data_IF_539113372400
#
_entry.id   IF_539113372400
#
_cell.length_a   1.000
_cell.length_b   1.000
_cell.length_c   1.000
_cell.angle_alpha   90.00
_cell.angle_beta   90.00
_cell.angle_gamma   90.00
#
_symmetry.space_group_name_H-M   'P 1'
#
loop_
_entity.id
_entity.type
_entity.pdbx_description
1 polymer ?
#
# COMPACT_ATOMS: atom_id res chain seq x y z
N UNK A 1 -13.47 20.29 7.46
CA UNK A 1 -12.72 20.94 6.67
C UNK A 1 -13.89 21.33 5.85
N UNK A 2 -13.72 23.03 5.08
CA UNK A 2 -14.61 22.79 4.41
C UNK A 2 -13.97 23.44 3.27
N UNK A 3 -14.04 22.82 1.81
CA UNK A 3 -13.84 23.06 0.59
C UNK A 3 -14.39 24.16 -0.59
N UNK A 4 -14.54 24.99 -1.25
CA UNK A 4 -15.54 25.66 -2.38
C UNK A 4 -15.90 24.75 -3.19
N UNK A 5 -16.73 24.81 -3.90
CA UNK A 5 -17.46 24.03 -5.15
C UNK A 5 -17.45 25.05 -6.05
N UNK A 6 -17.07 24.78 -6.82
CA UNK A 6 -17.06 25.52 -8.45
C UNK A 6 -18.29 24.68 -9.31
N UNK A 7 -18.22 25.45 -10.07
CA UNK A 7 -19.38 25.46 -11.44
C UNK A 7 -18.03 24.91 -12.78
N UNK A 8 -18.25 24.85 -13.87
CA UNK A 8 -17.53 24.89 -15.00
C UNK A 8 -17.31 26.02 -15.58
N UNK A 9 -18.00 26.86 -15.21
CA UNK A 9 -17.30 28.57 -15.58
C UNK A 9 -16.49 29.29 -14.46
N UNK A 10 -16.04 28.34 -13.10
CA UNK A 10 -15.68 29.03 -12.51
C UNK A 10 -16.27 29.42 -11.57
N UNK A 11 -17.50 29.76 -11.53
CA UNK A 11 -18.66 30.85 -10.31
C UNK A 11 -18.52 29.68 -8.90
N UNK A 12 -18.50 30.21 -7.80
CA UNK A 12 -18.75 29.29 -6.55
C UNK A 12 -20.06 29.09 -6.23
N UNK A 13 -20.36 27.64 -6.44
CA UNK A 13 -21.81 27.14 -6.16
C UNK A 13 -22.25 27.05 -4.42
N UNK A 14 -21.31 26.81 -4.07
CA UNK A 14 -21.36 26.23 -2.72
C UNK A 14 -20.30 25.91 -1.89
N UNK A 15 -20.45 25.49 -0.14
CA UNK A 15 -18.85 25.03 0.16
C UNK A 15 -19.53 23.43 0.29
N UNK A 16 -18.45 22.11 -0.09
CA UNK A 16 -18.81 21.00 0.73
C UNK A 16 -18.10 20.89 1.79
N UNK A 17 -18.59 20.22 3.17
CA UNK A 17 -17.92 19.83 4.10
C UNK A 17 -17.11 18.42 4.09
N UNK A 18 -15.63 18.66 3.91
CA UNK A 18 -15.22 17.20 3.75
C UNK A 18 -14.26 16.50 4.90
N UNK A 19 -14.15 15.27 5.36
CA UNK A 19 -13.74 14.76 6.20
C UNK A 19 -12.14 14.97 6.81
N UNK A 20 -12.03 15.54 7.59
CA UNK A 20 -10.10 15.73 8.23
C UNK A 20 -9.72 14.11 8.40
N UNK A 21 -10.02 13.04 8.02
CA UNK A 21 -9.36 11.87 7.98
C UNK A 21 -8.32 11.55 7.11
N UNK A 22 -9.37 12.04 6.16
CA UNK A 22 -8.61 12.50 4.51
C UNK A 22 -7.84 13.51 4.69
N UNK A 23 -8.57 14.91 3.90
CA UNK A 23 -7.99 16.35 4.19
C UNK A 23 -7.24 16.70 5.02
N UNK A 24 -7.08 16.18 6.44
CA UNK A 24 -6.18 16.63 7.53
C UNK A 24 -5.04 16.32 8.13
N UNK A 25 -4.76 15.59 7.22
CA UNK A 25 -3.63 14.28 7.92
C UNK A 25 -2.28 15.53 7.77
N UNK A 26 -1.61 15.01 8.79
CA UNK A 26 -0.22 15.89 8.69
C UNK A 26 0.66 15.26 7.79
N UNK A 27 1.20 16.39 6.89
CA UNK A 27 2.51 16.08 5.72
C UNK A 27 3.55 15.12 6.52
N UNK A 28 3.41 14.17 6.34
CA UNK A 28 5.03 13.00 6.37
C UNK A 28 6.08 12.87 5.01
N UNK A 29 6.45 14.12 5.00
CA UNK A 29 7.54 14.30 3.58
C UNK A 29 8.35 12.84 3.16
N UNK A 30 9.01 11.85 4.32
CA UNK A 30 9.65 10.90 4.17
C UNK A 30 9.25 9.85 3.83
N UNK A 31 7.42 9.62 4.34
CA UNK A 31 6.89 8.34 3.73
C UNK A 31 6.73 9.06 2.31
N UNK A 32 6.02 9.83 2.16
CA UNK A 32 5.51 10.24 0.48
C UNK A 32 6.86 10.27 -0.60
N UNK A 33 7.92 10.53 -0.40
CA UNK A 33 9.23 10.38 -0.95
C UNK A 33 9.45 8.41 -0.84
N UNK A 34 9.15 7.76 0.18
CA UNK A 34 9.43 6.37 0.03
C UNK A 34 8.85 5.28 -0.78
N UNK A 35 7.84 6.29 -0.61
CA UNK A 35 6.47 5.44 -1.92
C UNK A 35 6.36 5.65 -3.30
N UNK A 36 6.89 6.79 -3.63
CA UNK A 36 7.29 7.71 -4.52
C UNK A 36 7.95 7.03 -5.54
N UNK A 37 9.48 7.05 -4.58
CA UNK A 37 10.27 5.58 -4.96
C UNK A 37 10.27 4.91 -5.47
N UNK A 38 9.44 4.17 -4.30
CA UNK A 38 9.24 2.70 -4.61
C UNK A 38 7.89 2.59 -5.85
N UNK A 39 7.31 3.17 -6.37
CA UNK A 39 6.16 3.10 -7.50
C UNK A 39 7.26 3.77 -8.79
N UNK A 40 7.91 4.50 -8.92
CA UNK A 40 9.19 5.11 -10.15
C UNK A 40 10.05 2.97 -10.27
N UNK A 41 10.70 2.51 -9.32
CA UNK A 41 10.88 1.66 -9.33
C UNK A 41 10.57 0.61 -9.91
N UNK A 42 8.76 -0.05 -9.48
CA UNK A 42 8.31 -0.67 -10.30
C UNK A 42 7.88 -0.28 -11.09
N UNK A 43 7.52 1.31 -11.94
CA UNK A 43 7.55 1.04 -13.33
C UNK A 43 8.23 0.49 -14.17
N UNK A 44 9.81 0.28 -13.24
CA UNK A 44 11.20 -0.10 -14.21
C UNK A 44 11.15 -1.42 -14.81
N UNK A 45 10.66 -1.26 -16.07
CA UNK A 45 11.03 -3.05 -16.37
C UNK A 45 12.33 -3.62 -16.66
N UNK A 46 13.54 -3.47 -16.26
CA UNK A 46 15.07 -4.11 -16.21
C UNK A 46 15.14 -4.96 -16.93
N UNK A 47 15.27 -4.30 -18.36
CA UNK A 47 15.67 -5.50 -19.41
C UNK A 47 16.52 -5.70 -20.15
N UNK A 48 17.94 -4.44 -19.31
CA UNK A 48 19.28 -4.15 -20.13
C UNK A 48 19.81 -5.72 -19.97
N UNK A 49 20.55 -6.41 -21.02
CA UNK A 49 21.48 -7.45 -20.66
C UNK A 49 22.92 -7.08 -21.69
N UNK A 50 23.86 -7.72 -20.97
CA UNK A 50 25.00 -7.78 -22.12
C UNK A 50 25.13 -9.07 -21.97
N UNK A 51 25.76 -9.44 -23.25
CA UNK A 51 26.47 -11.09 -23.11
C UNK A 51 27.29 -11.59 -23.00
N UNK A 52 27.39 -12.23 -21.37
CA UNK A 52 28.34 -13.29 -20.94
C UNK A 52 29.50 -13.77 -21.59
N UNK A 53 30.32 -14.41 -21.42
CA UNK A 53 31.53 -15.30 -22.23
C UNK A 53 30.99 -16.59 -22.85
N UNK A 54 29.94 -16.81 -21.58
CA UNK A 54 29.00 -18.18 -22.69
C UNK A 54 28.34 -18.05 -23.70
N UNK A 55 27.75 -16.44 -23.94
CA UNK A 55 26.36 -16.44 -24.63
C UNK A 55 27.19 -15.91 -26.03
N UNK A 56 28.33 -15.45 -26.16
CA UNK A 56 29.09 -14.86 -27.09
C UNK A 56 29.25 -16.11 -27.94
N UNK A 57 28.98 -16.15 -29.43
CA UNK A 57 29.58 -17.06 -30.26
C UNK A 57 31.07 -16.93 -30.69
N UNK A 58 31.21 -18.49 -30.28
CA UNK A 58 32.72 -18.59 -30.79
C UNK A 58 33.42 -19.21 -29.49
N UNK A 59 34.71 -19.15 -29.47
CA UNK A 59 35.58 -19.87 -28.38
C UNK A 59 35.78 -20.75 -28.06
N UNK A 60 35.40 -22.00 -28.67
CA UNK A 60 35.22 -23.64 -28.51
C UNK A 60 36.73 -24.10 -28.40
N UNK A 61 37.31 -23.25 -29.30
CA UNK A 61 39.20 -23.93 -29.26
C UNK A 61 39.85 -22.81 -28.67
N UNK A 62 40.74 -23.89 -28.18
CA UNK A 62 41.90 -22.85 -27.21
C UNK A 62 42.63 -22.33 -28.41
N UNK A 63 42.79 -20.77 -28.51
CA UNK A 63 43.25 -20.37 -29.14
C UNK A 63 45.21 -20.58 -29.24
N UNK A 64 45.93 -21.44 -28.69
CA UNK A 64 47.31 -21.45 -28.57
C UNK A 64 47.62 -22.48 -27.66
N UNK A 65 48.73 -23.10 -27.44
CA UNK A 65 48.93 -24.01 -26.67
C UNK A 65 49.33 -23.34 -25.41
N UNK A 66 48.89 -24.02 -24.10
CA UNK A 66 49.31 -23.69 -22.91
C UNK A 66 51.38 -22.91 -22.64
N UNK A 67 52.40 -23.61 -23.12
CA UNK A 67 53.27 -23.72 -22.74
C UNK A 67 54.04 -23.16 -24.63
N UNK A 68 55.59 -22.79 -24.38
CA UNK A 68 56.01 -22.33 -25.91
C UNK A 68 56.01 -21.39 -26.40
N UNK A 69 54.92 -20.57 -26.21
CA UNK A 69 55.06 -19.48 -27.09
C UNK A 69 55.42 -18.42 -26.67
N UNK A 70 55.58 -18.17 -25.62
CA UNK A 70 56.36 -16.61 -25.36
C UNK A 70 55.15 -15.36 -25.13
N UNK A 71 53.54 -16.07 -25.46
CA UNK A 71 52.64 -15.34 -25.23
C UNK A 71 51.62 -15.66 -23.76
N UNK A 72 50.85 -14.58 -23.28
CA UNK A 72 50.47 -14.50 -22.36
C UNK A 72 48.94 -16.11 -22.49
N UNK A 73 48.84 -17.07 -21.87
CA UNK A 73 47.67 -17.57 -21.66
C UNK A 73 46.22 -17.72 -21.46
N UNK A 74 46.07 -18.22 -22.92
CA UNK A 74 44.13 -17.92 -23.33
C UNK A 74 43.92 -19.03 -23.45
N UNK A 75 42.95 -19.09 -22.78
CA UNK A 75 41.68 -20.42 -22.87
C UNK A 75 40.46 -20.42 -23.71
N UNK A 76 40.55 -19.01 -24.08
CA UNK A 76 39.22 -19.00 -25.23
C UNK A 76 39.02 -17.63 -25.72
N UNK A 77 38.84 -17.30 -26.95
CA UNK A 77 38.67 -16.11 -27.28
C UNK A 77 37.60 -15.24 -27.23
N UNK A 78 36.27 -16.06 -26.84
CA UNK A 78 35.32 -15.21 -26.19
C UNK A 78 35.61 -14.35 -24.60
N UNK A 79 36.71 -14.75 -23.89
CA UNK A 79 37.05 -14.05 -22.82
C UNK A 79 37.05 -12.84 -23.13
N UNK A 80 36.86 -12.02 -21.81
CA UNK A 80 36.29 -10.47 -21.39
C UNK A 80 37.70 -9.67 -21.79
N UNK A 81 39.09 -10.32 -21.82
CA UNK A 81 40.11 -10.12 -22.16
C UNK A 81 40.14 -9.65 -23.89
N UNK A 82 39.38 -10.62 -24.45
CA UNK A 82 39.48 -10.17 -26.14
C UNK A 82 38.28 -9.26 -26.28
N UNK A 83 39.54 -8.42 -27.42
CA UNK A 83 38.23 -7.93 -28.18
C UNK A 83 37.38 -8.49 -28.85
N UNK A 84 35.43 -8.10 -28.61
CA UNK A 84 34.83 -8.92 -29.10
C UNK A 84 34.15 -10.18 -28.13
N UNK A 85 35.50 -10.19 -26.87
CA UNK A 85 34.62 -11.23 -26.24
C UNK A 85 33.64 -10.87 -25.31
N UNK A 86 32.78 -11.70 -24.42
CA UNK A 86 31.84 -11.44 -23.49
C UNK A 86 32.21 -10.59 -22.55
N UNK A 87 30.94 -9.74 -21.41
CA UNK A 87 31.39 -8.69 -20.83
C UNK A 87 31.33 -9.42 -19.32
N UNK A 88 31.93 -8.96 -18.34
CA UNK A 88 32.41 -10.15 -17.67
C UNK A 88 31.54 -9.50 -16.08
N UNK A 89 31.30 -8.29 -16.20
CA UNK A 89 30.20 -7.49 -14.88
C UNK A 89 29.47 -6.73 -15.55
N UNK A 90 28.62 -7.23 -16.48
CA UNK A 90 27.90 -6.54 -17.12
C UNK A 90 26.10 -6.21 -16.73
N UNK A 91 25.68 -5.81 -17.37
CA UNK A 91 24.10 -5.16 -16.77
C UNK A 91 23.44 -6.67 -17.15
N UNK A 92 22.55 -7.43 -15.97
CA UNK A 92 22.08 -8.41 -16.40
C UNK A 92 20.25 -7.90 -16.13
N UNK A 93 19.15 -8.85 -16.74
CA UNK A 93 17.70 -8.48 -16.08
C UNK A 93 17.83 -8.79 -15.00
N UNK A 94 17.00 -7.71 -14.40
CA UNK A 94 16.08 -7.87 -12.82
C UNK A 94 15.31 -6.72 -12.27
N UNK A 95 14.46 -7.49 -11.82
CA UNK A 95 13.32 -7.23 -10.97
C UNK A 95 13.60 -5.62 -10.16
N UNK A 96 13.14 -4.23 -10.31
CA UNK A 96 13.28 -3.57 -9.36
C UNK A 96 11.77 -3.50 -8.42
N UNK A 97 11.29 -4.66 -8.45
CA UNK A 97 9.95 -4.27 -7.44
C UNK A 97 10.35 -4.11 -6.55
N UNK A 98 9.75 -3.09 -6.00
CA UNK A 98 10.02 -2.86 -4.42
C UNK A 98 8.35 -2.75 -4.09
N UNK A 99 8.28 -3.70 -2.57
CA UNK A 99 6.67 -4.07 -1.82
C UNK A 99 6.85 -2.87 -0.78
N UNK A 100 5.99 -2.15 -1.02
CA UNK A 100 5.66 -1.38 0.61
C UNK A 100 4.19 -1.82 1.05
N UNK A 101 4.13 -1.64 2.09
CA UNK A 101 2.71 -1.92 3.05
C UNK A 101 1.55 -0.66 2.61
N UNK A 102 0.22 -1.90 2.51
CA UNK A 102 -0.41 -1.14 2.58
C UNK A 102 -0.99 0.25 2.42
N UNK A 103 -0.95 -0.29 4.15
CA UNK A 103 -1.05 1.11 5.29
C UNK A 103 -0.40 2.79 5.23
N UNK A 104 1.17 2.24 4.60
CA UNK A 104 2.02 3.25 4.00
C UNK A 104 1.38 3.96 3.23
N UNK A 105 1.60 3.14 2.13
CA UNK A 105 0.77 3.39 1.06
C UNK A 105 -0.64 4.87 0.87
N UNK A 106 -1.68 4.47 1.65
CA UNK A 106 -2.42 5.23 1.80
C UNK A 106 -2.21 6.37 2.42
N UNK A 107 -1.27 6.03 3.53
CA UNK A 107 -1.17 7.78 4.71
C UNK A 107 -0.45 8.37 3.42
N UNK A 108 0.24 7.68 2.76
CA UNK A 108 1.22 8.73 1.78
C UNK A 108 0.24 9.29 0.86
N UNK A 109 -0.66 8.49 -0.05
CA UNK A 109 -1.76 9.42 -0.69
C UNK A 109 -2.63 10.17 -0.10
N UNK A 110 -3.23 10.37 1.36
CA UNK A 110 -3.78 10.82 2.56
C UNK A 110 -3.38 12.16 2.66
N UNK A 111 -1.50 12.09 2.87
CA UNK A 111 -0.81 13.02 3.53
C UNK A 111 -0.63 14.12 1.84
N UNK A 112 -0.25 13.57 0.83
CA UNK A 112 -0.76 14.52 -0.25
C UNK A 112 -1.36 14.89 -0.87
N UNK A 113 -2.91 14.49 -0.73
CA UNK A 113 -4.19 15.22 -0.52
C UNK A 113 -4.40 16.30 0.24
N UNK A 114 -3.95 16.04 1.19
CA UNK A 114 -4.14 17.02 2.53
C UNK A 114 -2.61 18.28 2.08
N UNK A 115 -1.95 18.09 1.76
CA UNK A 115 -1.43 19.19 1.68
C UNK A 115 -1.48 19.86 0.02
N UNK A 116 -2.31 19.37 -0.68
CA UNK A 116 -2.67 19.64 -2.07
C UNK A 116 -4.26 20.83 -1.44
N UNK A 117 -4.49 20.22 -0.72
CA UNK A 117 -6.23 20.82 0.21
C UNK A 117 -5.52 22.12 0.78
N UNK A 118 -4.48 22.49 1.69
CA UNK A 118 -3.83 23.11 2.53
C UNK A 118 -3.38 24.21 1.43
N UNK A 119 -2.51 23.81 0.23
CA UNK A 119 -1.74 25.10 -0.24
C UNK A 119 -2.72 25.27 -1.53
N UNK A 120 -3.96 25.12 -1.49
CA UNK A 120 -5.50 26.00 -2.47
C UNK A 120 -4.98 25.15 -3.68
N UNK A 121 -4.27 24.02 -4.02
CA UNK A 121 -4.14 23.32 -5.01
C UNK A 121 -4.96 22.75 -5.79
N UNK A 122 -5.93 22.36 -4.93
CA UNK A 122 -7.29 21.61 -4.97
C UNK A 122 -8.44 22.23 -5.41
N UNK A 123 -9.07 21.84 -6.17
CA UNK A 123 -10.07 22.30 -7.15
C UNK A 123 -11.21 21.78 -7.13
N UNK A 124 -12.86 22.03 -6.20
CA UNK A 124 -13.64 21.33 -6.49
C UNK A 124 -14.30 21.53 -7.80
N UNK A 125 -14.73 20.33 -8.30
CA UNK A 125 -15.95 20.87 -9.27
C UNK A 125 -17.42 19.84 -9.02
N UNK A 126 -18.34 20.50 -9.10
CA UNK A 126 -20.01 20.28 -9.01
C UNK A 126 -19.88 19.44 -9.83
N UNK A 127 -19.61 18.75 -11.20
CA UNK A 127 -19.99 17.96 -12.16
C UNK A 127 -19.23 18.57 -13.11
N UNK A 128 -18.39 17.17 -14.02
CA UNK A 128 -17.90 17.36 -15.29
C UNK A 128 -18.52 16.58 -16.61
N UNK A 129 -19.57 17.07 -16.94
CA UNK A 129 -19.92 16.53 -18.14
C UNK A 129 -19.16 17.28 -19.72
N UNK A 130 -19.07 16.70 -19.95
CA UNK A 130 -18.73 17.02 -22.17
C UNK A 130 -19.58 16.59 -22.39
N UNK A 131 -20.31 18.18 -23.82
CA UNK A 131 -21.22 17.47 -24.63
C UNK A 131 -20.66 16.75 -26.00
N UNK A 132 -19.64 16.90 -26.51
CA UNK A 132 -19.08 16.36 -27.69
C UNK A 132 -17.96 15.77 -27.37
N UNK A 133 -17.45 15.73 -26.37
CA UNK A 133 -15.74 15.59 -25.88
C UNK A 133 -14.93 15.68 -26.79
N UNK A 134 -14.68 16.87 -27.19
CA UNK A 134 -13.62 17.81 -27.88
C UNK A 134 -12.70 18.35 -27.01
N UNK A 135 -11.90 18.25 -27.67
CA UNK A 135 -10.48 18.95 -26.66
C UNK A 135 -10.40 20.50 -26.48
N UNK A 136 -11.42 21.12 -27.46
CA UNK A 136 -11.58 22.58 -27.18
C UNK A 136 -12.15 22.93 -26.05
N UNK A 137 -13.39 22.13 -26.00
CA UNK A 137 -14.18 22.03 -24.42
C UNK A 137 -12.96 22.34 -22.65
N UNK A 138 -12.07 21.04 -23.21
CA UNK A 138 -11.54 20.79 -22.10
C UNK A 138 -10.97 22.35 -21.91
N UNK A 139 -9.98 22.55 -23.22
CA UNK A 139 -9.47 24.06 -22.84
C UNK A 139 -10.17 25.30 -22.57
N UNK A 140 -10.87 25.22 -22.81
CA UNK A 140 -11.75 26.38 -22.22
C UNK A 140 -12.39 25.96 -20.80
N UNK A 141 -12.59 25.19 -20.66
CA UNK A 141 -13.01 24.62 -18.83
C UNK A 141 -11.35 24.68 -17.99
N UNK A 142 -10.57 24.51 -18.73
CA UNK A 142 -9.39 24.98 -17.84
C UNK A 142 -8.78 26.37 -17.98
N UNK A 143 -9.09 26.80 -18.85
CA UNK A 143 -9.19 28.77 -18.84
C UNK A 143 -10.43 29.64 -17.86
N UNK A 144 -11.45 28.69 -18.02
CA UNK A 144 -12.28 29.74 -17.47
C UNK A 144 -11.91 29.35 -15.51
N UNK A 145 -11.56 28.38 -15.11
CA UNK A 145 -10.94 27.85 -14.22
C UNK A 145 -9.54 28.66 -13.84
N UNK A 146 -8.91 29.20 -14.38
CA UNK A 146 -7.78 30.08 -14.00
C UNK A 146 -6.65 28.44 -14.11
N UNK A 147 -6.63 27.73 -14.66
CA UNK A 147 -5.92 26.32 -14.15
C UNK A 147 -4.54 26.62 -14.91
N UNK A 148 -3.51 27.30 -15.38
CA UNK A 148 -2.43 27.27 -15.81
C UNK A 148 -1.63 26.45 -15.72
N UNK A 149 -1.14 25.82 -14.85
CA UNK A 149 -0.33 24.89 -14.93
C UNK A 149 -0.71 23.13 -15.04
N UNK A 150 -0.09 22.50 -15.34
CA UNK A 150 -0.52 21.02 -14.99
C UNK A 150 -1.44 20.56 -13.95
N UNK A 151 -2.73 19.78 -14.72
CA UNK A 151 -3.48 19.39 -13.67
C UNK A 151 -3.88 17.72 -13.89
N UNK A 152 -4.47 17.46 -12.74
CA UNK A 152 -5.16 16.09 -12.69
C UNK A 152 -6.41 16.43 -12.42
N UNK A 153 -7.00 15.72 -13.10
CA UNK A 153 -8.58 15.42 -13.73
C UNK A 153 -8.98 14.28 -12.72
N UNK A 154 -9.61 14.28 -11.45
CA UNK A 154 -10.17 13.37 -11.07
C UNK A 154 -11.66 13.09 -10.74
N UNK A 155 -11.92 11.62 -10.71
CA UNK A 155 -13.76 11.34 -11.48
C UNK A 155 -13.77 10.13 -10.32
N UNK A 156 -15.11 9.91 -10.38
CA UNK A 156 -15.81 8.99 -9.66
C UNK A 156 -15.10 7.59 -10.58
N UNK A 157 -15.73 7.80 -11.61
CA UNK A 157 -15.73 6.77 -12.70
C UNK A 157 -14.43 6.71 -14.08
N UNK A 158 -14.48 6.00 -14.81
CA UNK A 158 -13.48 5.84 -16.17
C UNK A 158 -14.81 6.63 -17.36
N UNK A 159 -14.88 8.22 -17.37
CA UNK A 159 -15.56 8.59 -18.29
C UNK A 159 -14.76 8.72 -19.78
N UNK A 160 -15.51 8.13 -21.00
CA UNK A 160 -14.40 7.59 -22.23
C UNK A 160 -14.34 9.37 -22.77
N UNK A 161 -15.58 10.02 -22.51
CA UNK A 161 -15.39 11.00 -23.44
C UNK A 161 -14.04 11.94 -22.95
N UNK A 162 -14.40 12.25 -21.57
CA UNK A 162 -13.25 12.67 -20.57
C UNK A 162 -11.74 12.68 -20.83
N UNK A 163 -11.50 11.44 -20.77
CA UNK A 163 -10.26 10.65 -21.59
C UNK A 163 -9.98 10.77 -22.63
N UNK A 164 -10.91 10.83 -23.98
CA UNK A 164 -10.75 11.15 -25.09
C UNK A 164 -10.03 12.70 -25.20
N UNK A 165 -11.29 13.51 -24.74
CA UNK A 165 -10.89 14.96 -25.13
C UNK A 165 -9.39 15.41 -24.12
N UNK A 166 -9.11 15.10 -23.27
CA UNK A 166 -7.77 15.44 -21.85
C UNK A 166 -6.50 14.74 -22.89
N UNK A 167 -6.76 13.34 -23.31
CA UNK A 167 -5.64 12.68 -23.66
C UNK A 167 -4.55 13.67 -24.39
N UNK A 168 -4.95 14.65 -25.06
CA UNK A 168 -4.00 15.09 -26.38
C UNK A 168 -3.32 16.58 -25.64
N UNK A 169 -3.89 16.87 -24.39
CA UNK A 169 -3.26 18.05 -24.02
C UNK A 169 -2.27 17.71 -22.97
N UNK A 170 -1.10 18.04 -23.10
CA UNK A 170 0.30 17.40 -22.46
C UNK A 170 0.14 17.99 -21.33
N UNK A 171 -0.34 18.70 -20.37
CA UNK A 171 -0.42 19.19 -19.14
C UNK A 171 -1.45 18.87 -18.66
N UNK A 172 -2.42 18.22 -18.93
CA UNK A 172 -3.80 17.45 -18.04
C UNK A 172 -3.85 16.01 -18.44
N UNK A 173 -4.12 14.83 -16.91
CA UNK A 173 -4.49 14.05 -17.11
C UNK A 173 -5.72 13.46 -16.23
N UNK A 174 -6.14 13.06 -16.87
CA UNK A 174 -7.22 12.15 -16.52
C UNK A 174 -7.55 10.91 -15.53
N UNK A 175 -8.18 10.46 -14.19
CA UNK A 175 -7.94 9.49 -13.83
C UNK A 175 -9.15 9.49 -12.81
N UNK A 176 -9.85 7.77 -12.62
CA UNK A 176 -10.98 7.58 -11.15
C UNK A 176 -10.42 7.31 -10.29
N UNK A 177 -10.83 7.76 -9.40
CA UNK A 177 -10.53 7.45 -8.10
C UNK A 177 -10.04 6.58 -7.82
N UNK A 178 -10.62 4.93 -8.25
CA UNK A 178 -9.77 3.60 -7.74
C UNK A 178 -8.58 3.67 -8.14
N UNK A 179 -8.01 4.23 -8.95
CA UNK A 179 -6.55 4.43 -9.25
C UNK A 179 -5.82 5.42 -9.12
N UNK A 180 -5.97 6.25 -8.64
CA UNK A 180 -5.19 7.27 -7.67
C UNK A 180 -4.19 6.42 -7.23
N UNK A 181 -2.86 7.64 -7.14
CA UNK A 181 -1.84 7.45 -6.72
C UNK A 181 -0.95 8.65 -6.22
N UNK A 182 0.31 8.34 -5.53
CA UNK A 182 0.71 9.52 -4.84
C UNK A 182 1.70 9.84 -6.36
N UNK A 183 2.13 9.53 -7.08
CA UNK A 183 3.00 9.70 -8.23
C UNK A 183 2.37 10.50 -8.91
N UNK A 184 1.00 10.09 -9.63
CA UNK A 184 0.31 11.02 -10.67
C UNK A 184 -0.31 12.25 -9.38
N UNK A 185 -0.21 12.46 -8.57
CA UNK A 185 -0.82 13.65 -7.38
C UNK A 185 0.40 14.74 -7.51
N UNK A 186 1.51 14.37 -6.93
CA UNK A 186 2.51 15.25 -7.05
C UNK A 186 3.47 15.23 -8.14
N UNK A 187 3.48 14.86 -9.48
CA UNK A 187 3.56 14.91 -11.04
C UNK A 187 2.89 16.27 -11.36
N UNK A 188 1.72 16.26 -10.90
CA UNK A 188 0.66 17.85 -11.19
C UNK A 188 0.42 18.49 -10.33
N UNK A 189 0.93 19.82 -10.39
CA UNK A 189 0.66 21.30 -9.73
C UNK A 189 -0.76 21.23 -9.20
N UNK A 190 -2.27 21.25 -9.75
CA UNK A 190 -3.24 21.48 -9.54
C UNK A 190 -4.14 19.83 -9.53
N UNK A 191 -5.16 20.19 -9.18
CA UNK A 191 -5.93 18.68 -8.87
C UNK A 191 -7.08 19.29 -8.48
N UNK A 192 -7.98 18.57 -9.82
CA UNK A 192 -9.23 19.13 -9.90
C UNK A 192 -10.13 17.34 -9.35
N UNK A 193 -11.25 17.83 -8.69
CA UNK A 193 -11.79 16.06 -8.52
C UNK A 193 -13.12 16.65 -8.59
N UNK A 194 -14.25 15.98 -9.04
CA UNK A 194 -15.80 16.12 -8.72
C UNK A 194 -15.94 15.69 -7.45
N UNK A 195 -17.20 16.37 -6.82
CA UNK A 195 -18.26 16.09 -5.84
C UNK A 195 -18.27 14.76 -5.56
N UNK A 196 -18.58 13.90 -6.74
CA UNK A 196 -18.88 12.31 -6.46
C UNK A 196 -17.69 11.65 -6.23
N UNK A 197 -16.30 11.94 -7.28
CA UNK A 197 -14.93 11.48 -6.55
C UNK A 197 -14.98 11.73 -5.15
N UNK A 198 -15.19 12.76 -4.72
CA UNK A 198 -14.72 13.06 -3.06
C UNK A 198 -15.38 12.05 -1.99
N UNK A 199 -16.90 12.28 -2.17
CA UNK A 199 -17.36 11.12 -1.33
C UNK A 199 -16.69 9.40 -1.70
N UNK A 200 -16.46 9.27 -2.92
CA UNK A 200 -15.91 8.22 -2.99
C UNK A 200 -14.62 7.81 -2.63
N UNK A 201 -14.01 9.02 -2.68
CA UNK A 201 -12.44 9.05 -2.00
C UNK A 201 -12.57 8.95 -0.34
N UNK A 202 -13.91 9.60 0.46
CA UNK A 202 -14.29 9.54 1.73
C UNK A 202 -14.50 7.77 2.20
N UNK A 203 -15.26 7.34 1.26
CA UNK A 203 -15.77 5.65 1.08
C UNK A 203 -14.23 4.75 1.50
N UNK A 204 -13.40 5.19 0.80
CA UNK A 204 -12.31 4.10 0.03
C UNK A 204 -11.03 4.18 1.19
N UNK A 205 -10.96 5.76 1.86
CA UNK A 205 -9.86 5.75 2.23
C UNK A 205 -10.27 6.75 3.50
N UNK A 206 -11.75 6.85 4.36
CA UNK A 206 -11.84 7.16 5.29
C UNK A 206 -11.18 6.62 6.29
N UNK A 207 -11.42 6.60 7.87
CA UNK A 207 -11.36 6.21 8.86
C UNK A 207 -9.67 5.26 9.02
N UNK A 208 -9.02 5.45 8.04
CA UNK A 208 -7.48 4.92 7.77
C UNK A 208 -6.45 5.69 8.68
N UNK A 209 -6.81 6.93 8.58
CA UNK A 209 -5.88 7.81 9.83
C UNK A 209 -6.59 8.07 10.92
N UNK A 210 -6.07 7.26 12.06
CA UNK A 210 -6.65 7.16 13.43
C UNK A 210 -5.59 8.11 14.07
N UNK A 211 -5.46 9.44 13.74
CA UNK A 211 -4.54 10.09 14.74
C UNK A 211 -5.52 11.11 15.54
N UNK A 212 -4.75 11.31 16.69
CA UNK A 212 -5.58 12.39 17.32
C UNK A 212 -5.43 13.85 16.78
N UNK A 213 -7.23 14.11 16.96
CA UNK A 213 -7.56 15.44 16.64
C UNK A 213 -6.75 16.53 17.01
N UNK A 214 -6.03 17.71 16.61
CA UNK A 214 -4.88 18.43 17.31
C UNK A 214 -6.16 19.10 18.42
N UNK A 215 -6.17 18.91 19.74
CA UNK A 215 -7.02 19.63 20.76
C UNK A 215 -6.55 21.03 20.27
N UNK A 216 -7.61 22.07 20.09
CA UNK A 216 -7.24 23.33 20.55
C UNK A 216 -7.45 23.62 21.77
N UNK A 217 -6.09 23.38 22.63
CA UNK A 217 -5.43 24.47 23.08
C UNK A 217 -3.88 24.13 23.62
N UNK A 218 -3.60 25.15 22.85
CA UNK A 218 -2.02 25.32 23.29
C UNK A 218 -1.51 26.75 23.63
N UNK A 219 -2.20 27.52 25.32
CA UNK A 219 -1.48 28.16 25.78
C UNK A 219 -0.32 27.37 26.28
N UNK A 220 0.89 28.57 25.47
CA UNK A 220 2.37 28.06 25.72
C UNK A 220 2.88 27.99 27.29
N UNK A 221 3.34 26.77 26.88
CA UNK A 221 4.23 26.55 28.24
C UNK A 221 6.03 25.60 27.35
N UNK A 222 6.78 27.04 27.93
CA UNK A 222 8.44 26.65 27.46
C UNK A 222 8.64 25.63 28.44
N UNK A 223 9.25 24.58 27.62
CA UNK A 223 9.59 23.47 28.61
C UNK A 223 11.28 23.47 28.35
N UNK A 224 11.82 23.38 29.57
CA UNK A 224 13.35 23.24 29.32
C UNK A 224 13.84 22.01 29.20
N UNK A 225 14.65 21.77 28.71
CA UNK A 225 14.88 20.22 27.74
C UNK A 225 16.52 20.55 28.80
N UNK A 226 16.71 19.76 30.58
CA UNK A 226 18.00 19.17 30.96
C UNK A 226 17.85 18.02 30.91
N UNK A 227 19.08 17.25 30.53
CA UNK A 227 19.76 15.73 30.37
C UNK A 227 19.51 15.19 31.31
N UNK A 228 19.15 13.99 31.90
CA UNK A 228 19.58 13.18 32.65
C UNK A 228 19.77 11.80 32.51
N UNK A 229 20.70 11.01 31.95
CA UNK A 229 20.54 9.54 31.79
C UNK A 229 20.54 8.90 33.32
N UNK A 230 19.31 8.16 33.53
CA UNK A 230 19.79 7.04 34.45
C UNK A 230 18.75 5.40 34.24
N UNK A 231 20.20 4.64 33.76
CA UNK A 231 19.10 3.46 34.22
C UNK A 231 18.04 2.78 35.04
N UNK A 232 17.24 2.39 34.52
CA UNK A 232 16.27 1.44 35.49
C UNK A 232 15.49 -0.08 34.81
N UNK A 233 15.79 -1.02 35.40
CA UNK A 233 14.95 -2.33 34.80
C UNK A 233 13.57 -2.16 34.95
N UNK A 234 12.60 -2.99 34.48
CA UNK A 234 11.26 -3.31 34.29
C UNK A 234 10.45 -3.63 35.71
N UNK A 235 9.84 -2.46 36.37
CA UNK A 235 9.43 -3.09 37.18
C UNK A 235 7.56 -3.53 36.86
N UNK A 236 7.06 -4.93 37.04
CA UNK A 236 5.48 -5.13 36.88
C UNK A 236 4.69 -4.45 37.57
N UNK A 237 3.59 -3.42 37.25
CA UNK A 237 2.82 -2.97 38.05
C UNK A 237 1.03 -3.92 37.47
N UNK A 238 1.02 -4.42 38.32
CA UNK A 238 -0.73 -5.41 38.50
C UNK A 238 -1.63 -4.19 38.69
N UNK A 239 -2.78 -4.74 38.13
CA UNK A 239 -4.38 -4.23 38.24
C UNK A 239 -4.66 -2.96 38.08
N UNK A 240 -5.60 -2.80 36.91
CA UNK A 240 -6.78 -2.21 36.71
C UNK A 240 -7.74 -2.82 36.13
N UNK A 241 -8.71 -3.79 36.38
CA UNK A 241 -10.23 -4.41 35.84
C UNK A 241 -10.94 -3.49 35.54
N UNK A 242 -11.44 -3.07 34.19
CA UNK A 242 -12.37 -1.91 33.90
C UNK A 242 -13.23 -3.24 33.04
N UNK A 243 -14.38 -3.65 33.50
CA UNK A 243 -15.69 -4.38 33.13
C UNK A 243 -16.01 -4.00 31.36
N UNK A 244 -15.30 -4.87 30.78
CA UNK A 244 -16.11 -4.78 29.02
C UNK A 244 -17.19 -5.50 29.45
N UNK A 245 -18.10 -5.32 29.16
CA UNK A 245 -19.49 -5.71 28.89
C UNK A 245 -19.38 -6.84 27.55
N UNK A 246 -19.00 -8.39 28.02
CA UNK A 246 -18.98 -9.33 26.67
C UNK A 246 -20.74 -9.74 26.49
N UNK A 247 -21.01 -9.20 25.49
CA UNK A 247 -22.01 -9.52 24.12
C UNK A 247 -21.89 -11.23 24.11
N UNK A 248 -22.52 -12.04 24.98
CA UNK A 248 -22.29 -13.79 24.71
C UNK A 248 -22.50 -13.66 23.20
N UNK A 249 -21.51 -14.29 22.44
CA UNK A 249 -21.54 -14.59 21.14
C UNK A 249 -21.70 -16.05 21.38
N UNK A 250 -22.83 -16.66 21.37
CA UNK A 250 -22.67 -18.31 21.11
C UNK A 250 -22.35 -18.86 19.78
N UNK A 251 -21.19 -19.44 19.82
CA UNK A 251 -20.63 -20.20 18.85
C UNK A 251 -21.12 -21.33 19.37
N UNK A 252 -21.64 -22.33 18.38
CA UNK A 252 -21.93 -23.33 18.51
C UNK A 252 -21.61 -24.12 17.76
N UNK A 253 -21.04 -24.27 16.73
CA UNK A 253 -20.03 -25.18 16.11
C UNK A 253 -18.47 -24.83 15.78
N UNK A 254 -17.77 -26.09 15.24
CA UNK A 254 -16.22 -25.94 15.29
C UNK A 254 -15.70 -24.94 13.94
N UNK A 255 -17.28 -24.96 12.70
CA UNK A 255 -17.18 -23.90 11.39
C UNK A 255 -16.71 -22.82 11.77
N UNK A 256 -17.36 -22.50 12.52
CA UNK A 256 -17.39 -20.60 13.35
C UNK A 256 -15.88 -20.56 13.92
N UNK A 257 -15.32 -21.60 14.67
CA UNK A 257 -13.62 -21.20 15.19
C UNK A 257 -13.02 -20.99 14.28
N UNK A 258 -11.97 -19.83 14.21
CA UNK A 258 -11.07 -19.23 13.78
C UNK A 258 -10.04 -20.31 13.32
N UNK A 259 -10.13 -21.66 13.06
CA UNK A 259 -8.87 -22.49 12.91
C UNK A 259 -8.81 -22.81 11.16
N UNK A 260 -7.69 -23.08 10.97
CA UNK A 260 -6.86 -23.14 9.59
C UNK A 260 -7.13 -24.13 9.17
N UNK A 261 -7.92 -24.35 7.78
CA UNK A 261 -8.30 -25.08 6.77
C UNK A 261 -8.15 -26.34 7.07
N UNK A 262 -6.81 -26.64 7.03
CA UNK A 262 -6.18 -28.28 7.74
C UNK A 262 -6.56 -28.92 9.23
N UNK A 263 -7.13 -27.95 9.97
CA UNK A 263 -7.45 -28.35 11.07
C UNK A 263 -8.63 -28.37 11.55
N UNK A 264 -9.59 -27.56 11.10
CA UNK A 264 -11.08 -27.62 10.78
C UNK A 264 -11.29 -29.28 10.06
N UNK A 265 -10.79 -29.17 8.84
CA UNK A 265 -11.05 -30.38 8.13
C UNK A 265 -10.56 -31.68 8.89
N UNK A 266 -10.21 -31.94 9.94
CA UNK A 266 -9.49 -32.90 10.56
C UNK A 266 -9.92 -33.16 11.23
N UNK A 267 -10.48 -32.35 11.95
CA UNK A 267 -11.74 -32.16 13.61
C UNK A 267 -12.67 -32.95 12.54
N UNK A 268 -13.70 -32.27 11.83
CA UNK A 268 -14.93 -32.80 10.50
C UNK A 268 -14.46 -34.38 10.36
N UNK A 269 -13.50 -34.47 9.75
CA UNK A 269 -13.32 -36.10 9.19
C UNK A 269 -13.37 -36.61 10.94
N UNK A 270 -12.48 -36.26 11.83
CA UNK A 270 -12.96 -37.25 13.13
C UNK A 270 -14.20 -37.19 13.22
N UNK A 271 -15.43 -36.38 13.16
CA UNK A 271 -16.66 -36.43 13.66
C UNK A 271 -16.48 -35.12 14.71
N UNK A 272 -16.06 -34.40 14.77
CA UNK A 272 -16.17 -33.02 16.07
C UNK A 272 -16.52 -32.41 15.42
N UNK A 273 -18.30 -32.09 15.16
CA UNK A 273 -18.50 -30.91 14.43
C UNK A 273 -19.01 -29.73 15.48
N UNK A 274 -19.42 -29.95 17.11
CA UNK A 274 -19.52 -29.11 17.88
C UNK A 274 -18.61 -28.87 18.77
N UNK A 275 -18.62 -27.75 19.42
CA UNK A 275 -17.40 -27.24 20.31
C UNK A 275 -17.53 -28.13 21.36
N UNK A 276 -18.88 -28.40 22.24
CA UNK A 276 -19.56 -28.84 23.36
C UNK A 276 -18.24 -30.87 23.13
N UNK A 277 -18.55 -31.30 21.81
CA UNK A 277 -17.89 -32.39 21.41
C UNK A 277 -16.40 -32.16 21.37
N UNK A 278 -15.92 -30.96 21.22
CA UNK A 278 -14.03 -30.57 21.48
C UNK A 278 -13.54 -30.67 22.75
N UNK A 279 -14.72 -29.95 23.74
CA UNK A 279 -14.07 -29.45 25.30
C UNK A 279 -14.33 -30.70 25.85
N UNK A 280 -15.14 -31.77 25.50
CA UNK A 280 -15.37 -32.97 26.06
C UNK A 280 -14.10 -34.06 26.12
N UNK A 281 -13.29 -33.74 24.84
CA UNK A 281 -12.01 -34.96 24.44
C UNK A 281 -10.90 -34.26 25.40
N UNK A 282 -10.16 -35.02 26.03
CA UNK A 282 -9.16 -35.17 26.64
C UNK A 282 -7.30 -34.91 25.49
N UNK A 283 -6.37 -34.03 26.28
CA UNK A 283 -5.14 -33.91 24.79
C UNK A 283 -4.34 -35.18 24.43
N UNK A 284 -4.84 -36.64 25.01
CA UNK A 284 -4.41 -37.37 24.89
C UNK A 284 -5.62 -38.03 24.05
N UNK A 285 -6.65 -37.73 23.57
CA UNK A 285 -7.55 -38.58 22.64
C UNK A 285 -7.39 -37.07 21.45
N UNK A 286 -7.39 -36.55 21.32
CA UNK A 286 -7.36 -35.52 20.30
C UNK A 286 -6.40 -35.88 19.84
N UNK A 287 -4.92 -35.70 20.44
CA UNK A 287 -3.58 -36.28 20.06
C UNK A 287 -3.52 -37.88 18.95
N UNK A 288 -4.52 -38.53 19.31
CA UNK A 288 -5.08 -39.94 19.07
C UNK A 288 -5.54 -39.90 17.22
N UNK A 289 -6.44 -38.49 17.16
CA UNK A 289 -6.40 -38.30 15.86
C UNK A 289 -5.59 -38.54 14.83
N UNK A 290 -5.88 -39.59 13.40
CA UNK A 290 -4.96 -39.59 12.42
C UNK A 290 -4.41 -37.78 12.05
N UNK A 291 -3.20 -37.66 11.84
CA UNK A 291 -3.14 -36.27 11.27
C UNK A 291 -3.14 -35.27 11.78
N UNK A 292 -3.60 -35.03 13.03
CA UNK A 292 -3.58 -34.41 14.23
C UNK A 292 -2.35 -34.01 15.29
N UNK A 293 -1.71 -33.04 14.86
CA UNK A 293 -0.39 -32.92 15.77
C UNK A 293 -0.53 -31.86 16.85
N UNK A 294 0.76 -31.52 17.32
CA UNK A 294 0.84 -30.66 18.42
C UNK A 294 0.74 -28.88 17.62
N UNK A 295 1.16 -28.65 16.97
CA UNK A 295 0.57 -27.19 15.82
C UNK A 295 -0.96 -27.38 15.73
N UNK A 296 -1.76 -28.30 15.58
CA UNK A 296 -3.20 -28.29 15.51
C UNK A 296 -3.65 -28.04 17.14
N UNK A 297 -3.31 -28.68 17.64
CA UNK A 297 -3.95 -28.75 19.28
C UNK A 297 -3.13 -27.17 19.66
N UNK A 298 -2.37 -26.57 19.84
CA UNK A 298 -2.19 -25.24 20.29
C UNK A 298 -2.77 -24.30 19.68
N UNK A 299 -3.37 -24.52 18.16
CA UNK A 299 -4.45 -23.60 17.45
C UNK A 299 -5.43 -23.97 18.31
N UNK A 300 -5.87 -24.40 18.49
CA UNK A 300 -7.53 -25.05 19.06
C UNK A 300 -7.21 -25.05 20.19
N UNK A 301 -6.53 -24.78 21.59
CA UNK A 301 -6.50 -24.63 22.47
C UNK A 301 -6.21 -22.94 22.60
N UNK A 302 -5.60 -21.99 21.65
CA UNK A 302 -5.60 -20.98 21.62
C UNK A 302 -6.80 -20.09 21.29
N UNK A 303 -7.70 -20.94 20.27
CA UNK A 303 -9.23 -20.60 20.05
C UNK A 303 -10.20 -20.45 21.44
N UNK A 304 -9.94 -21.69 21.90
CA UNK A 304 -10.81 -22.24 22.92
C UNK A 304 -10.33 -20.83 24.16
N UNK A 305 -9.25 -20.42 24.18
CA UNK A 305 -9.05 -19.39 25.48
C UNK A 305 -9.87 -18.26 25.27
N UNK A 306 -9.31 -18.08 23.52
CA UNK A 306 -9.70 -16.55 23.48
C UNK A 306 -11.58 -16.46 22.97
N UNK A 307 -12.51 -17.73 23.71
CA UNK A 307 -13.82 -17.85 23.76
C UNK A 307 -14.15 -18.14 24.98
N UNK A 308 -12.95 -18.07 26.27
CA UNK A 308 -13.33 -18.62 27.47
C UNK A 308 -14.12 -19.95 27.56
N UNK A 309 -14.16 -21.03 26.95
CA UNK A 309 -14.59 -22.17 26.65
C UNK A 309 -13.15 -23.59 26.98
N UNK A 310 -12.09 -22.97 26.97
CA UNK A 310 -11.55 -23.72 28.02
C UNK A 310 -11.31 -25.15 29.03
N UNK A 311 -11.23 -26.30 28.65
CA UNK A 311 -11.11 -27.04 29.63
C UNK A 311 -9.96 -27.23 30.40
N UNK A 312 -10.26 -27.08 32.41
CA UNK A 312 -9.58 -27.37 32.86
C UNK A 312 -7.95 -28.42 33.00
N UNK A 313 -8.59 -29.81 32.28
CA UNK A 313 -7.56 -30.55 31.73
C UNK A 313 -6.23 -30.29 30.75
N UNK A 314 -6.66 -29.07 30.00
CA UNK A 314 -5.57 -28.38 28.90
C UNK A 314 -4.66 -27.55 29.39
N UNK A 315 -4.52 -26.93 30.74
CA UNK A 315 -3.96 -26.24 31.24
C UNK A 315 -2.51 -26.67 30.99
#
# INVERSE_FOLDING_TARGET
MKLQIKNIQGENTGDLEVRDDVFGVPVKSALVHQVMVGQLANKRQGTAKTKTRSEVSGGGAKPRPQKGTGSSRQGSTSSPVWVGGGRAFGPSPRSYRKRTPKKMRRLALLSVLSDKARHSDLLLLDSLELKEGKTKEIVSILSDLNVSNSALIVTDGTNKKLVQSAGNVGRVRTLPVQVLNTLELLNKKQLIITVDAVKRIEELWGGVYRGESPSSDSSGEEINVEKEEAHAEPQIVEDVVEEVVVEEVNITSVEELNLSTRTRNILLQAGVTEINDLTGLSKVELMAIQSFGEKSYLEVREQLRNINLLPSDWE
#
